data_IF_573622359110
#
_entry.id   IF_573622359110
#
_cell.length_a   1.000
_cell.length_b   1.000
_cell.length_c   1.000
_cell.angle_alpha   90.00
_cell.angle_beta   90.00
_cell.angle_gamma   90.00
#
_symmetry.space_group_name_H-M   'P 1'
#
loop_
_entity.id
_entity.type
_entity.pdbx_description
1 polymer ?
#
# COMPACT_ATOMS: atom_id res chain seq x y z
N UNK A 1 17.14 4.37 -8.87
CA UNK A 1 16.45 3.62 -7.84
C UNK A 1 15.70 2.09 -9.20
N UNK A 2 14.76 2.23 -9.73
CA UNK A 2 13.33 1.69 -10.27
C UNK A 2 14.25 0.47 -10.89
N UNK A 3 15.26 0.60 -11.73
CA UNK A 3 15.97 -0.67 -12.27
C UNK A 3 16.52 -1.47 -11.66
N UNK A 4 17.21 -0.91 -10.31
CA UNK A 4 17.79 -1.49 -9.16
C UNK A 4 16.51 -2.47 -8.49
N UNK A 5 15.50 -1.77 -8.10
CA UNK A 5 14.47 -2.80 -7.31
C UNK A 5 13.67 -3.53 -8.60
N UNK A 6 13.75 -3.16 -9.60
CA UNK A 6 13.29 -4.90 -10.65
C UNK A 6 14.46 -5.98 -10.52
N UNK A 7 15.87 -5.79 -10.68
CA UNK A 7 16.73 -6.41 -10.90
C UNK A 7 16.76 -7.26 -9.49
N UNK A 8 16.39 -6.87 -8.27
CA UNK A 8 16.35 -7.22 -7.09
C UNK A 8 15.21 -8.25 -6.92
N UNK A 9 13.55 -7.98 -7.67
CA UNK A 9 12.44 -8.50 -7.30
C UNK A 9 13.17 -9.92 -8.31
N UNK A 10 13.54 -9.42 -9.66
CA UNK A 10 13.57 -11.03 -10.53
C UNK A 10 14.68 -11.80 -9.87
N UNK A 11 15.63 -11.33 -9.63
CA UNK A 11 16.76 -12.29 -8.57
C UNK A 11 16.05 -13.45 -7.91
N UNK A 12 15.16 -12.87 -6.86
CA UNK A 12 14.13 -13.28 -5.73
C UNK A 12 13.24 -14.32 -6.72
N UNK A 13 12.80 -14.13 -7.56
CA UNK A 13 11.90 -14.60 -7.91
C UNK A 13 12.10 -15.42 -8.90
N UNK A 14 13.49 -15.91 -9.03
CA UNK A 14 13.93 -17.05 -9.80
C UNK A 14 14.28 -17.94 -9.19
N UNK A 15 14.26 -17.98 -8.22
CA UNK A 15 14.59 -18.51 -6.87
C UNK A 15 13.66 -19.15 -6.26
N UNK A 16 13.04 -18.20 -5.82
CA UNK A 16 11.26 -18.01 -5.12
C UNK A 16 9.64 -17.37 -6.07
N UNK A 17 9.12 -18.17 -7.06
CA UNK A 17 8.07 -17.40 -7.80
C UNK A 17 7.27 -17.63 -6.86
N UNK A 18 7.12 -17.22 -5.68
CA UNK A 18 5.67 -17.01 -5.20
C UNK A 18 6.27 -16.10 -3.57
N UNK A 19 7.46 -15.61 -3.85
CA UNK A 19 7.90 -14.46 -2.43
C UNK A 19 6.74 -13.28 -3.20
N UNK A 20 5.89 -13.34 -2.05
CA UNK A 20 4.95 -12.00 -1.87
C UNK A 20 5.58 -10.76 -1.96
N UNK A 21 6.37 -10.55 -0.70
CA UNK A 21 7.43 -9.44 -0.49
C UNK A 21 7.96 -8.83 -1.84
N UNK A 22 8.18 -9.95 -2.89
CA UNK A 22 9.24 -9.63 -4.30
C UNK A 22 8.31 -9.33 -5.15
N UNK A 23 7.13 -9.88 -5.49
CA UNK A 23 5.72 -9.56 -6.30
C UNK A 23 5.29 -8.21 -6.24
N UNK A 24 4.97 -8.08 -4.37
CA UNK A 24 4.80 -6.71 -3.95
C UNK A 24 5.64 -5.39 -3.90
N UNK A 25 6.87 -5.34 -3.86
CA UNK A 25 8.14 -4.25 -4.33
C UNK A 25 8.21 -4.69 -5.40
N UNK A 26 8.49 -5.15 -6.66
CA UNK A 26 8.76 -5.34 -7.68
C UNK A 26 7.83 -4.79 -8.28
N UNK A 27 6.53 -4.83 -7.91
CA UNK A 27 5.05 -3.97 -8.66
C UNK A 27 5.11 -2.41 -8.64
N UNK A 28 5.93 -1.86 -7.83
CA UNK A 28 6.23 -0.62 -8.06
C UNK A 28 7.31 -0.08 -8.68
N UNK A 29 7.96 -1.23 -8.81
CA UNK A 29 9.16 -0.55 -9.69
C UNK A 29 9.02 -1.39 -11.13
N UNK A 30 8.39 -2.24 -11.45
CA UNK A 30 7.97 -2.53 -13.05
C UNK A 30 7.49 -1.30 -13.41
N UNK A 31 6.16 -0.82 -12.34
CA UNK A 31 4.91 0.27 -13.07
C UNK A 31 6.06 1.51 -13.24
N UNK A 32 6.68 1.77 -12.57
CA UNK A 32 8.01 2.98 -13.22
C UNK A 32 8.67 2.71 -14.41
N UNK A 33 9.44 1.67 -14.48
CA UNK A 33 9.54 1.35 -15.84
C UNK A 33 8.60 1.21 -17.21
N UNK A 34 7.07 1.30 -16.77
CA UNK A 34 6.23 1.02 -18.01
C UNK A 34 5.98 -0.37 -18.40
N UNK A 35 5.86 -1.51 -17.13
CA UNK A 35 5.71 -2.50 -17.23
C UNK A 35 4.41 -3.17 -16.90
N UNK A 36 3.47 -2.30 -17.16
CA UNK A 36 2.29 -2.05 -16.33
C UNK A 36 1.95 -3.66 -16.47
N UNK A 37 0.93 -4.57 -17.49
CA UNK A 37 1.13 -5.40 -17.46
C UNK A 37 1.21 -6.37 -16.13
N UNK A 38 2.62 -6.19 -16.27
CA UNK A 38 3.48 -7.22 -15.20
C UNK A 38 3.17 -6.79 -13.98
N UNK A 39 3.29 -5.26 -13.59
CA UNK A 39 3.19 -4.51 -12.41
C UNK A 39 1.71 -4.83 -11.70
N UNK A 40 0.65 -5.01 -12.87
CA UNK A 40 -0.84 -4.74 -11.90
C UNK A 40 -0.56 -6.33 -11.53
N UNK A 41 -0.54 -7.20 -12.09
CA UNK A 41 -0.76 -8.96 -11.95
C UNK A 41 0.34 -9.19 -11.10
N UNK A 42 1.52 -8.53 -10.75
CA UNK A 42 2.20 -8.87 -9.79
C UNK A 42 1.65 -8.35 -8.61
N UNK A 43 0.91 -7.07 -8.42
CA UNK A 43 0.73 -6.44 -7.09
C UNK A 43 -0.74 -7.25 -6.87
N UNK A 44 -1.86 -7.38 -7.87
CA UNK A 44 -2.86 -8.34 -7.30
C UNK A 44 -2.93 -9.60 -6.81
N UNK A 45 -1.97 -10.63 -7.29
CA UNK A 45 -1.58 -11.69 -6.69
C UNK A 45 -0.71 -11.63 -5.53
N UNK A 46 -0.11 -10.43 -5.22
CA UNK A 46 0.28 -10.54 -3.75
C UNK A 46 -0.97 -9.95 -2.55
N UNK A 47 -1.64 -9.22 -3.52
CA UNK A 47 -2.72 -8.93 -2.32
C UNK A 47 -3.72 -10.00 -2.36
N UNK A 48 -4.38 -11.07 -3.26
CA UNK A 48 -4.52 -12.25 -2.91
C UNK A 48 -4.22 -12.72 -1.61
N UNK A 49 -2.79 -13.41 -1.89
CA UNK A 49 -2.36 -14.00 -0.90
C UNK A 49 -2.16 -13.51 0.31
N UNK A 50 -1.82 -12.49 0.40
CA UNK A 50 -1.76 -11.93 2.04
C UNK A 50 -2.85 -10.66 2.27
N UNK A 51 -3.90 -10.59 1.24
CA UNK A 51 -4.84 -9.52 1.85
C UNK A 51 -4.73 -8.16 3.06
N UNK A 52 -4.62 -9.16 3.97
CA UNK A 52 -4.70 -8.19 5.33
C UNK A 52 -3.09 -7.97 5.98
N UNK A 53 -1.85 -8.23 5.52
CA UNK A 53 -0.48 -7.77 5.61
C UNK A 53 -0.25 -6.75 5.79
N UNK A 54 0.26 -5.62 6.83
CA UNK A 54 -0.24 -4.18 6.23
C UNK A 54 1.11 -3.39 5.68
N UNK A 55 2.42 -4.30 5.27
CA UNK A 55 3.08 -4.30 4.65
C UNK A 55 2.99 -4.12 3.44
N UNK A 56 2.31 -5.36 2.53
CA UNK A 56 1.68 -5.60 1.63
C UNK A 56 0.62 -4.22 1.22
N UNK A 57 -0.45 -4.18 2.26
CA UNK A 57 -1.17 -2.98 2.22
C UNK A 57 -0.57 -2.05 1.53
N UNK A 58 0.23 -1.18 2.26
CA UNK A 58 1.01 -0.37 1.80
C UNK A 58 1.31 0.06 0.99
N UNK A 59 2.67 -0.41 0.63
CA UNK A 59 2.99 -1.17 -0.87
C UNK A 59 2.15 -1.31 -1.81
N UNK A 60 0.90 -1.98 -1.50
CA UNK A 60 -0.61 -1.36 -2.74
C UNK A 60 -1.13 0.18 -2.62
N UNK A 61 -1.21 0.48 -1.58
CA UNK A 61 -1.37 2.05 -1.54
C UNK A 61 -0.80 2.83 -2.32
N UNK A 62 0.79 2.59 -2.41
CA UNK A 62 1.79 3.40 -2.80
C UNK A 62 1.60 3.11 -4.55
N UNK A 63 1.55 1.83 -4.72
CA UNK A 63 1.34 1.59 -6.03
C UNK A 63 -0.31 1.60 -6.74
N UNK A 64 -1.37 2.00 -6.23
CA UNK A 64 -2.40 2.55 -6.55
C UNK A 64 -2.25 4.29 -6.69
N UNK A 65 -1.61 4.20 -5.91
CA UNK A 65 -1.31 6.04 -6.14
C UNK A 65 -0.92 6.35 -7.32
N UNK A 66 0.45 5.84 -7.09
CA UNK A 66 1.32 6.50 -8.99
C UNK A 66 0.37 5.71 -10.20
N UNK A 67 -0.19 4.71 -10.11
CA UNK A 67 -1.02 4.25 -11.10
C UNK A 67 -2.57 4.93 -11.36
N UNK A 68 -2.64 5.98 -10.58
CA UNK A 68 -4.05 6.73 -10.66
C UNK A 68 -5.27 6.20 -9.92
N UNK A 69 -5.09 5.22 -9.23
CA UNK A 69 -6.41 4.83 -8.75
C UNK A 69 -6.63 5.07 -7.40
N UNK A 70 -7.04 6.02 -7.42
CA UNK A 70 -6.99 7.07 -6.01
C UNK A 70 -7.85 6.33 -4.70
N UNK A 71 -8.78 5.93 -5.31
CA UNK A 71 -9.79 5.91 -4.13
C UNK A 71 -9.19 4.15 -3.52
N UNK A 72 -8.46 3.43 -4.46
CA UNK A 72 -8.25 2.27 -4.07
C UNK A 72 -6.74 2.10 -3.74
N UNK A 73 -6.20 3.61 -3.48
CA UNK A 73 -5.15 3.46 -2.66
C UNK A 73 -5.01 4.17 -1.33
N UNK A 74 -6.44 4.79 -1.33
CA UNK A 74 -6.84 4.87 0.51
C UNK A 74 -7.51 4.00 0.91
N UNK A 75 -8.21 2.98 -0.16
CA UNK A 75 -8.76 1.71 0.51
C UNK A 75 -7.32 0.62 1.45
N UNK A 76 -6.71 0.91 0.62
CA UNK A 76 -5.28 -0.05 1.35
C UNK A 76 -4.60 0.63 2.23
N UNK A 77 -4.78 1.69 2.38
CA UNK A 77 -3.81 2.52 3.26
C UNK A 77 -4.76 2.59 4.61
N UNK A 78 -5.98 2.66 4.47
CA UNK A 78 -7.02 2.57 5.56
C UNK A 78 -6.82 1.12 6.39
N UNK A 79 -7.28 0.36 5.64
CA UNK A 79 -6.83 -1.45 5.82
C UNK A 79 -5.53 -2.12 6.32
N UNK A 80 -4.54 -0.86 5.77
CA UNK A 80 -2.91 -1.33 6.43
C UNK A 80 -3.16 -0.41 8.11
N UNK A 81 -3.57 0.47 8.20
CA UNK A 81 -3.55 1.57 9.53
C UNK A 81 -4.55 1.04 10.42
N UNK A 82 -5.99 -0.19 9.88
CA UNK A 82 -6.50 -0.77 10.48
C UNK A 82 -5.87 -2.26 11.11
N UNK A 83 -4.97 -2.90 10.25
CA UNK A 83 -4.16 -4.12 10.58
C UNK A 83 -3.00 -3.47 11.50
N UNK A 84 -2.39 -2.31 11.17
CA UNK A 84 -0.63 -2.19 11.86
C UNK A 84 -1.24 -1.57 13.13
N UNK A 85 -2.66 -0.60 13.48
CA UNK A 85 -3.27 -0.37 15.19
C UNK A 85 -2.06 1.21 14.57
N UNK A 86 -0.96 1.23 13.79
CA UNK A 86 -0.51 3.36 13.75
C UNK A 86 0.05 2.66 12.49
N UNK A 87 0.90 3.77 11.87
CA UNK A 87 1.75 4.20 10.46
C UNK A 87 2.49 5.30 11.04
N UNK A 88 3.61 5.44 10.80
CA UNK A 88 4.43 6.46 11.41
C UNK A 88 3.95 7.68 10.67
N UNK A 89 3.61 8.66 11.31
CA UNK A 89 2.93 10.41 10.55
C UNK A 89 4.16 10.97 9.32
N UNK A 90 5.58 10.80 9.82
CA UNK A 90 5.98 11.36 9.29
C UNK A 90 6.59 10.62 7.81
N UNK A 91 6.74 9.40 8.13
CA UNK A 91 7.04 8.15 6.84
C UNK A 91 5.53 8.22 5.64
N UNK A 92 4.30 8.53 6.11
CA UNK A 92 3.76 9.03 4.94
C UNK A 92 3.49 10.56 4.66
N UNK A 93 4.20 11.48 5.56
CA UNK A 93 4.34 12.77 5.29
C UNK A 93 5.69 12.85 4.31
N UNK A 94 6.18 12.23 3.70
CA UNK A 94 7.68 12.14 3.46
C UNK A 94 7.74 10.99 1.96
N UNK A 95 6.71 10.45 1.83
CA UNK A 95 6.32 9.31 0.83
C UNK A 95 5.82 9.91 -0.67
N UNK A 96 6.85 10.28 -1.59
CA UNK A 96 5.99 10.80 -2.88
C UNK A 96 4.95 9.72 -3.44
N UNK A 97 5.35 8.73 -3.27
CA UNK A 97 4.06 7.90 -3.74
C UNK A 97 2.75 8.06 -3.42
N UNK A 98 2.48 8.88 -2.49
CA UNK A 98 0.95 9.04 -1.79
C UNK A 98 0.98 10.56 -2.31
N UNK A 99 1.51 11.23 -2.35
CA UNK A 99 1.21 12.60 -3.02
C UNK A 99 -0.10 12.87 -3.85
N UNK A 100 -0.58 12.26 -4.44
CA UNK A 100 -1.83 12.69 -5.23
C UNK A 100 -2.98 11.75 -4.56
N UNK A 101 -2.64 11.17 -3.25
CA UNK A 101 -4.02 11.40 -2.26
C UNK A 101 -4.04 12.04 -0.89
N UNK A 102 -2.75 12.58 -0.62
CA UNK A 102 -1.95 13.52 0.84
C UNK A 102 -3.50 14.37 0.81
N UNK A 103 -4.02 15.16 -0.14
CA UNK A 103 -4.96 15.73 0.28
C UNK A 103 -6.40 15.49 0.19
N UNK A 104 -6.69 14.52 0.43
CA UNK A 104 -7.99 13.66 0.46
C UNK A 104 -8.07 13.82 2.54
N UNK A 105 -9.56 14.16 2.83
CA UNK A 105 -10.15 14.20 3.91
C UNK A 105 -9.65 12.47 4.95
N UNK A 106 -9.76 11.56 3.95
CA UNK A 106 -9.49 10.13 4.48
C UNK A 106 -7.86 10.05 4.89
N UNK A 107 -7.13 10.33 3.67
CA UNK A 107 -5.77 10.78 4.42
C UNK A 107 -5.23 11.18 5.43
N UNK A 108 -6.12 12.30 5.63
CA UNK A 108 -5.86 13.62 7.50
C UNK A 108 -6.17 12.94 8.64
N UNK A 109 -7.57 11.93 8.06
CA UNK A 109 -7.96 11.18 9.02
C UNK A 109 -7.06 9.93 9.81
N UNK A 110 -6.16 9.09 8.69
CA UNK A 110 -5.56 8.19 9.05
C UNK A 110 -4.18 8.54 9.46
N UNK A 111 -3.49 10.10 9.14
CA UNK A 111 -2.86 10.58 9.76
C UNK A 111 -3.34 10.87 11.32
N UNK A 112 -4.26 11.33 11.49
CA UNK A 112 -4.91 11.51 12.87
C UNK A 112 -5.10 10.67 13.74
N UNK A 113 -5.15 9.06 13.04
CA UNK A 113 -5.19 8.20 13.96
C UNK A 113 -6.40 7.88 14.19
N UNK A 114 -7.43 8.41 13.38
CA UNK A 114 -9.02 8.52 13.48
C UNK A 114 -9.71 7.85 12.07
N UNK A 115 -9.03 6.68 11.26
CA UNK A 115 -9.98 6.04 10.55
C UNK A 115 -11.52 6.12 10.60
N UNK A 116 -12.20 5.86 9.48
CA UNK A 116 -14.04 5.84 9.76
C UNK A 116 -14.44 5.15 10.17
N UNK A 117 -13.88 3.76 10.04
CA UNK A 117 -14.29 2.23 11.11
C UNK A 117 -14.04 2.21 12.49
N UNK A 118 -12.94 3.28 13.06
CA UNK A 118 -12.63 3.67 14.45
C UNK A 118 -13.46 4.60 15.26
N UNK A 119 -14.39 5.62 14.42
CA UNK A 119 -15.29 6.46 15.21
C UNK A 119 -16.60 5.01 15.83
N UNK A 120 -17.27 4.34 14.82
CA UNK A 120 -17.87 3.66 15.66
C UNK A 120 -17.71 2.46 16.85
N UNK A 121 -16.71 2.50 17.06
CA UNK A 121 -16.54 1.62 18.53
C UNK A 121 -15.92 2.61 19.58
N UNK A 122 -16.57 4.14 19.78
CA UNK A 122 -16.43 4.79 20.67
C UNK A 122 -17.46 5.72 21.04
N UNK A 123 -18.24 4.95 21.39
CA UNK A 123 -20.10 5.34 21.98
C UNK A 123 -20.96 3.77 22.58
N UNK A 124 -20.02 3.27 23.97
CA UNK A 124 -21.19 2.82 24.63
C UNK A 124 -20.94 3.94 25.67
N UNK A 125 -21.78 4.52 26.19
CA UNK A 125 -21.98 5.70 27.33
C UNK A 125 -22.34 4.45 28.38
N UNK A 126 -21.33 4.33 29.41
CA UNK A 126 -22.25 3.51 30.74
C UNK A 126 -23.24 4.12 31.14
N UNK A 127 -25.04 3.73 30.61
CA UNK A 127 -25.86 4.13 32.35
C UNK A 127 -26.21 2.62 32.99
#
# INVERSE_FOLDING_TARGET
ASREGVDKARAILEFKPDDNRALNLGATAWLRLGERELADRSMKVSLERVPDDPIVLYNAACYYAISGHREQALDCLEKCFLKAGTINPDWLKNDSDLDNIRDSGRFVRIMSGAPESLQIRGCSTID
#
